data_IF_030135752884
#
_entry.id   IF_030135752884
#
_cell.length_a   1.000
_cell.length_b   1.000
_cell.length_c   1.000
_cell.angle_alpha   90.00
_cell.angle_beta   90.00
_cell.angle_gamma   90.00
#
_symmetry.space_group_name_H-M   'P 1'
#
loop_
_entity.id
_entity.type
_entity.pdbx_description
1 polymer ?
#
# COMPACT_ATOMS: atom_id res chain seq x y z
N UNK A 1 -37.33 -2.26 -41.97
CA UNK A 1 -37.12 -3.11 -40.97
C UNK A 1 -36.31 -2.88 -39.82
N UNK A 2 -36.91 -3.20 -38.96
CA UNK A 2 -36.63 -2.96 -36.98
C UNK A 2 -35.61 -4.09 -37.13
N UNK A 3 -34.12 -3.95 -37.34
CA UNK A 3 -33.11 -4.50 -36.73
C UNK A 3 -33.63 -4.68 -35.08
N UNK A 4 -33.57 -5.76 -34.31
CA UNK A 4 -33.72 -6.26 -33.29
C UNK A 4 -32.19 -6.44 -32.23
N UNK A 5 -31.84 -4.91 -32.14
CA UNK A 5 -30.71 -5.06 -30.94
C UNK A 5 -30.70 -5.76 -30.18
N UNK A 6 -29.34 -5.81 -30.20
CA UNK A 6 -29.08 -7.11 -29.70
C UNK A 6 -28.12 -6.96 -28.35
N UNK A 7 -28.69 -7.00 -27.01
CA UNK A 7 -28.16 -6.51 -25.95
C UNK A 7 -26.73 -6.94 -25.45
N UNK A 8 -26.19 -6.27 -25.64
CA UNK A 8 -24.60 -7.13 -25.40
C UNK A 8 -24.39 -7.73 -23.94
N UNK A 9 -24.60 -7.35 -23.02
CA UNK A 9 -25.22 -7.54 -22.00
C UNK A 9 -26.18 -7.59 -21.31
N UNK A 10 -27.47 -8.82 -21.29
CA UNK A 10 -29.07 -8.57 -20.89
C UNK A 10 -29.24 -7.88 -19.22
N UNK A 11 -28.17 -8.49 -18.54
CA UNK A 11 -28.37 -7.91 -17.40
C UNK A 11 -27.39 -6.38 -16.78
N UNK A 12 -26.66 -5.81 -18.00
CA UNK A 12 -26.44 -4.36 -18.03
C UNK A 12 -26.18 -3.79 -18.60
N UNK A 13 -27.66 -3.20 -19.30
CA UNK A 13 -28.07 -2.88 -20.28
C UNK A 13 -27.77 -1.10 -20.57
N UNK A 14 -26.89 -0.75 -19.31
CA UNK A 14 -25.95 0.38 -19.61
C UNK A 14 -24.38 -0.07 -20.35
N UNK A 15 -24.62 -1.02 -20.17
CA UNK A 15 -22.73 -1.58 -21.60
C UNK A 15 -23.39 -1.39 -23.03
N UNK A 16 -22.44 0.04 -23.48
CA UNK A 16 -22.88 0.40 -24.99
C UNK A 16 -22.17 -0.34 -25.27
N UNK A 17 -20.91 0.13 -25.69
CA UNK A 17 -19.63 -0.27 -26.28
C UNK A 17 -19.05 -1.48 -26.41
N UNK A 18 -19.42 -2.50 -27.68
CA UNK A 18 -19.54 -3.94 -28.06
C UNK A 18 -17.55 -4.36 -27.43
N UNK A 19 -16.84 -3.48 -27.21
CA UNK A 19 -15.58 -3.44 -26.73
C UNK A 19 -15.40 -3.74 -25.04
N UNK A 20 -16.19 -3.26 -24.34
CA UNK A 20 -16.82 -2.90 -23.13
C UNK A 20 -17.24 -4.58 -22.88
N UNK A 21 -17.64 -5.05 -23.43
CA UNK A 21 -18.42 -6.65 -23.01
C UNK A 21 -17.86 -7.26 -21.79
N UNK A 22 -18.29 -7.87 -20.84
CA UNK A 22 -17.74 -8.38 -19.75
C UNK A 22 -17.09 -9.95 -20.05
N UNK A 23 -17.95 -10.40 -20.63
CA UNK A 23 -17.79 -12.23 -21.20
C UNK A 23 -16.62 -12.03 -21.93
N UNK A 24 -16.26 -10.97 -22.87
CA UNK A 24 -14.68 -11.16 -24.12
C UNK A 24 -13.67 -10.66 -22.96
N UNK A 25 -13.38 -10.45 -21.80
CA UNK A 25 -12.52 -9.50 -20.99
C UNK A 25 -10.84 -10.92 -21.17
N UNK A 26 -10.47 -10.49 -21.37
CA UNK A 26 -9.48 -11.62 -21.90
C UNK A 26 -7.98 -10.81 -20.38
N UNK A 27 -8.55 -11.22 -19.60
CA UNK A 27 -7.65 -10.88 -17.86
C UNK A 27 -6.22 -11.08 -18.25
N UNK A 28 -5.57 -12.22 -18.75
CA UNK A 28 -3.92 -12.30 -19.00
C UNK A 28 -3.59 -11.41 -19.82
N UNK A 29 -4.15 -11.04 -21.02
CA UNK A 29 -3.72 -9.65 -21.77
C UNK A 29 -3.50 -8.43 -20.87
N UNK A 30 -5.20 -8.20 -20.45
CA UNK A 30 -5.02 -6.51 -19.67
C UNK A 30 -4.04 -7.21 -18.23
N UNK A 31 -3.86 -7.92 -17.95
CA UNK A 31 -2.79 -7.76 -16.57
C UNK A 31 -1.53 -7.92 -16.58
N UNK A 32 -0.68 -8.28 -18.11
CA UNK A 32 0.09 -8.75 -18.66
C UNK A 32 1.29 -8.64 -19.43
N UNK A 33 0.40 -7.72 -20.72
CA UNK A 33 0.52 -7.81 -21.94
C UNK A 33 0.61 -6.15 -22.35
N UNK A 34 1.37 -4.98 -21.89
CA UNK A 34 1.87 -3.65 -22.18
C UNK A 34 1.34 -2.73 -23.12
N UNK A 35 1.36 -3.52 -24.41
CA UNK A 35 1.13 -3.01 -25.66
C UNK A 35 0.27 -3.55 -26.38
N UNK A 36 -0.82 -3.80 -25.40
CA UNK A 36 -2.44 -4.05 -26.22
C UNK A 36 -3.27 -2.72 -25.41
N UNK A 37 -4.56 -2.86 -25.80
CA UNK A 37 -5.69 -1.57 -25.43
C UNK A 37 -6.44 -2.20 -24.17
N UNK A 38 -6.98 -1.12 -23.62
CA UNK A 38 -7.71 -2.26 -22.77
C UNK A 38 -9.06 -0.82 -22.34
N UNK A 39 -9.99 -1.55 -22.76
CA UNK A 39 -11.35 -0.55 -22.51
C UNK A 39 -11.89 -0.49 -21.06
N UNK A 40 -12.66 1.22 -20.82
CA UNK A 40 -13.12 1.41 -19.60
C UNK A 40 -13.32 0.18 -18.51
N UNK A 41 -14.14 -0.33 -19.05
CA UNK A 41 -14.78 -1.46 -17.88
C UNK A 41 -13.93 -2.67 -18.04
N UNK A 42 -13.41 -3.28 -18.88
CA UNK A 42 -11.97 -3.96 -18.85
C UNK A 42 -11.18 -3.76 -17.98
N UNK A 43 -10.76 -1.80 -17.76
CA UNK A 43 -10.18 -1.62 -17.12
C UNK A 43 -10.42 -1.67 -15.49
N UNK A 44 -11.70 -0.91 -15.45
CA UNK A 44 -12.12 -1.02 -14.46
C UNK A 44 -12.57 -2.06 -12.79
N UNK A 45 -13.18 -3.15 -14.34
CA UNK A 45 -12.51 -4.44 -13.39
C UNK A 45 -11.63 -5.52 -12.68
N UNK A 46 -10.37 -4.99 -13.79
CA UNK A 46 -8.99 -5.45 -13.62
C UNK A 46 -8.63 -4.51 -12.47
N UNK A 47 -8.69 -3.18 -12.47
CA UNK A 47 -8.41 -2.61 -11.23
C UNK A 47 -9.05 -2.55 -10.04
N UNK A 48 -10.55 -3.03 -9.71
CA UNK A 48 -11.44 -3.44 -9.04
C UNK A 48 -10.72 -4.83 -8.13
N UNK A 49 -10.63 -5.90 -9.09
CA UNK A 49 -10.26 -6.82 -8.63
C UNK A 49 -8.88 -6.79 -7.76
N UNK A 50 -7.70 -5.84 -8.53
CA UNK A 50 -6.48 -5.61 -7.67
C UNK A 50 -6.61 -4.79 -6.28
N UNK A 51 -8.08 -3.94 -6.33
CA UNK A 51 -8.02 -2.98 -5.44
C UNK A 51 -8.39 -4.21 -3.93
N UNK A 52 -9.69 -4.49 -4.60
CA UNK A 52 -10.09 -5.61 -3.19
C UNK A 52 -9.65 -6.80 -3.10
N UNK A 53 -9.08 -7.31 -4.03
CA UNK A 53 -8.01 -8.75 -3.73
C UNK A 53 -6.74 -7.80 -2.34
N UNK A 54 -6.55 -6.44 -2.72
CA UNK A 54 -5.01 -5.93 -1.34
C UNK A 54 -6.08 -5.83 -0.30
N UNK A 55 -7.39 -4.59 0.14
CA UNK A 55 -8.53 -4.98 0.75
C UNK A 55 -8.28 -6.12 2.03
N UNK A 56 -8.82 -6.89 0.99
CA UNK A 56 -9.32 -8.60 1.51
C UNK A 56 -8.19 -9.62 2.31
N UNK A 57 -7.03 -9.24 1.26
CA UNK A 57 -6.17 -10.14 1.79
C UNK A 57 -5.16 -9.13 3.26
N UNK A 58 -5.25 -7.93 3.50
CA UNK A 58 -5.01 -6.86 4.51
C UNK A 58 -5.86 -7.54 5.44
N UNK A 59 -7.31 -6.58 5.43
CA UNK A 59 -8.31 -6.44 6.06
C UNK A 59 -8.75 -7.95 6.70
N UNK A 60 -8.66 -8.94 6.39
CA UNK A 60 -9.56 -10.49 6.71
C UNK A 60 -8.52 -11.36 7.52
N UNK A 61 -7.02 -11.12 7.09
CA UNK A 61 -6.46 -11.92 8.56
C UNK A 61 -6.42 -11.11 8.99
N UNK A 62 -5.81 -9.68 9.55
CA UNK A 62 -5.42 -9.03 10.22
C UNK A 62 -7.00 -8.79 11.58
N UNK A 63 -7.93 -8.71 11.24
CA UNK A 63 -9.35 -9.05 11.80
C UNK A 63 -9.48 -10.46 12.65
N UNK A 64 -9.23 -11.41 11.86
CA UNK A 64 -9.39 -12.60 12.10
C UNK A 64 -8.40 -12.81 13.21
N UNK A 65 -7.06 -12.35 13.10
CA UNK A 65 -5.99 -12.34 14.48
C UNK A 65 -5.86 -11.87 15.46
N UNK A 66 -6.75 -10.49 15.28
CA UNK A 66 -7.46 -9.57 16.33
C UNK A 66 -8.21 -10.06 17.44
N UNK A 67 -9.45 -10.58 16.49
CA UNK A 67 -10.25 -11.45 16.91
C UNK A 67 -9.49 -12.92 17.55
N UNK A 68 -9.13 -13.29 17.24
CA UNK A 68 -8.20 -15.11 17.42
C UNK A 68 -7.66 -14.24 19.39
N UNK A 69 -6.87 -13.41 19.01
CA UNK A 69 -6.13 -12.86 20.48
C UNK A 69 -6.68 -12.72 21.37
N UNK A 70 -8.08 -11.77 20.64
CA UNK A 70 -9.36 -11.15 22.20
C UNK A 70 -9.41 -12.64 22.95
N UNK A 71 -9.89 -13.64 21.92
CA UNK A 71 -10.34 -14.91 22.51
C UNK A 71 -9.27 -15.87 23.00
N UNK A 72 -7.96 -15.08 23.35
CA UNK A 72 -7.38 -16.20 24.37
C UNK A 72 -6.71 -16.67 23.17
N UNK A 73 -6.68 -16.68 21.99
CA UNK A 73 -5.69 -17.99 21.10
C UNK A 73 -4.32 -17.66 21.21
N UNK A 74 -3.01 -18.48 20.85
CA UNK A 74 -1.86 -17.71 20.42
C UNK A 74 -1.79 -17.90 19.34
N UNK A 75 -1.57 -16.26 19.11
CA UNK A 75 -1.58 -16.48 17.90
C UNK A 75 -0.31 -15.80 17.07
N UNK A 76 1.00 -16.34 18.36
CA UNK A 76 2.23 -15.67 17.64
C UNK A 76 2.73 -16.32 16.62
N UNK A 77 2.49 -17.69 15.64
CA UNK A 77 3.11 -18.27 14.80
C UNK A 77 2.19 -17.67 13.72
N UNK A 78 1.44 -16.77 13.80
CA UNK A 78 0.79 -16.08 12.49
C UNK A 78 1.42 -14.56 12.40
N UNK A 79 1.88 -13.84 13.42
CA UNK A 79 2.73 -12.88 13.27
C UNK A 79 4.30 -13.20 13.50
N UNK A 80 5.04 -14.36 13.11
CA UNK A 80 5.94 -14.67 13.06
C UNK A 80 6.70 -14.64 11.73
N UNK A 81 7.76 -13.73 11.66
CA UNK A 81 8.62 -13.07 10.60
C UNK A 81 8.79 -13.59 9.87
N UNK A 82 8.54 -14.27 8.25
CA UNK A 82 8.82 -15.06 7.56
C UNK A 82 9.75 -13.74 6.51
N UNK A 83 10.85 -14.31 6.09
CA UNK A 83 11.86 -13.50 5.09
C UNK A 83 11.73 -13.28 4.09
N UNK A 84 11.18 -12.33 3.47
CA UNK A 84 11.22 -12.25 1.99
C UNK A 84 12.48 -11.68 1.64
N UNK A 85 13.18 -12.21 1.39
CA UNK A 85 14.80 -11.61 1.11
C UNK A 85 14.97 -11.36 2.44
N UNK A 86 15.27 -9.87 2.41
CA UNK A 86 16.15 -9.00 3.67
C UNK A 86 14.75 -8.51 4.33
N UNK A 87 13.18 -8.78 4.07
CA UNK A 87 12.51 -7.80 4.60
C UNK A 87 11.55 -8.88 5.43
N UNK A 88 11.86 -8.17 6.88
CA UNK A 88 10.54 -9.53 7.39
C UNK A 88 9.34 -8.76 7.35
N UNK A 89 8.41 -10.31 7.08
CA UNK A 89 6.97 -9.69 6.48
C UNK A 89 6.15 -11.09 7.27
N UNK A 90 5.27 -10.77 8.70
CA UNK A 90 4.57 -11.21 9.30
C UNK A 90 3.45 -12.73 8.79
N UNK A 91 3.78 -13.91 8.75
CA UNK A 91 3.56 -14.84 8.42
C UNK A 91 2.36 -14.57 7.57
N UNK A 92 1.06 -14.25 9.09
CA UNK A 92 -0.29 -13.92 7.81
C UNK A 92 -0.23 -13.19 6.73
N UNK A 93 0.81 -11.87 6.75
CA UNK A 93 0.58 -10.97 5.62
C UNK A 93 0.92 -11.24 4.37
N UNK A 94 2.04 -12.48 4.53
CA UNK A 94 2.58 -12.63 3.34
C UNK A 94 1.73 -13.19 2.02
N UNK A 95 0.81 -13.64 1.77
CA UNK A 95 -0.25 -13.15 0.54
C UNK A 95 -0.54 -12.30 0.20
N UNK A 96 -0.54 -11.06 1.57
CA UNK A 96 -0.81 -9.57 0.73
C UNK A 96 0.24 -8.87 0.24
N UNK A 97 1.84 -9.49 0.68
CA UNK A 97 3.16 -8.50 0.16
C UNK A 97 3.14 -9.20 -1.12
N UNK A 98 3.45 -10.76 -1.59
CA UNK A 98 3.25 -11.16 -2.89
C UNK A 98 2.20 -10.25 -3.51
N UNK A 99 0.66 -10.27 -3.19
CA UNK A 99 -0.32 -9.70 -4.44
C UNK A 99 -0.06 -8.22 -4.79
N UNK A 100 0.77 -7.07 -3.36
CA UNK A 100 0.73 -5.81 -3.58
C UNK A 100 1.85 -6.42 -4.69
N UNK A 101 3.06 -6.67 -4.76
CA UNK A 101 4.05 -6.58 -5.98
C UNK A 101 3.58 -7.30 -7.24
N UNK A 102 3.09 -8.41 -6.79
CA UNK A 102 2.45 -8.41 -8.63
C UNK A 102 1.16 -7.37 -8.91
N UNK A 103 0.64 -6.87 -8.02
CA UNK A 103 -0.60 -6.03 -8.24
C UNK A 103 -0.01 -4.43 -9.19
N UNK A 104 1.36 -4.01 -8.30
CA UNK A 104 2.03 -2.92 -8.39
C UNK A 104 2.33 -3.46 -10.03
N UNK A 105 2.95 -4.21 -10.18
CA UNK A 105 3.04 -4.63 -12.09
C UNK A 105 2.19 -4.36 -12.75
N UNK A 106 0.53 -4.98 -12.38
CA UNK A 106 -0.20 -5.76 -13.19
C UNK A 106 -1.47 -4.58 -13.66
N UNK A 107 -0.99 -3.17 -12.49
CA UNK A 107 -1.92 -2.11 -12.50
C UNK A 107 -1.17 -1.10 -13.32
N UNK A 108 0.46 -1.31 -13.37
CA UNK A 108 1.01 -0.42 -14.88
C UNK A 108 0.82 -0.96 -15.73
N UNK A 109 0.46 -2.36 -16.21
CA UNK A 109 0.43 -2.82 -17.41
C UNK A 109 -1.00 -2.21 -17.60
N UNK A 110 -2.14 -2.36 -17.23
CA UNK A 110 -3.57 -2.08 -16.81
C UNK A 110 -3.61 -0.60 -17.49
N UNK A 111 -2.89 0.33 -16.50
CA UNK A 111 -3.04 2.16 -16.94
C UNK A 111 -2.43 2.05 -18.00
N UNK A 112 -0.93 1.72 -19.09
CA UNK A 112 -0.69 1.84 -19.76
C UNK A 112 -1.21 1.30 -21.18
N UNK A 113 -2.37 0.46 -21.02
CA UNK A 113 -3.05 -0.20 -22.04
C UNK A 113 -4.51 0.60 -22.03
N UNK A 114 -5.02 1.41 -20.90
CA UNK A 114 -5.87 2.16 -20.75
C UNK A 114 -6.12 3.99 -20.92
N UNK A 115 -4.34 3.91 -21.59
CA UNK A 115 -3.63 5.57 -21.93
C UNK A 115 -3.56 5.09 -23.22
N UNK A 116 -3.28 4.27 -23.69
CA UNK A 116 -2.93 3.50 -25.29
C UNK A 116 -4.55 3.48 -26.24
N UNK A 117 -5.74 2.65 -25.52
CA UNK A 117 -6.95 2.95 -25.78
C UNK A 117 -6.99 4.31 -26.15
N UNK A 118 -7.05 5.41 -25.34
CA UNK A 118 -7.33 6.21 -24.71
C UNK A 118 -6.64 7.35 -25.44
N UNK A 119 -5.91 7.07 -26.70
CA UNK A 119 -4.70 8.06 -27.35
C UNK A 119 -3.89 8.84 -26.46
N UNK A 120 -3.58 8.72 -25.18
CA UNK A 120 -2.74 9.37 -24.40
C UNK A 120 -1.48 8.66 -24.31
N UNK A 121 -0.34 9.54 -23.96
CA UNK A 121 0.89 9.24 -23.49
C UNK A 121 1.08 8.05 -22.28
N UNK A 122 0.87 7.04 -22.81
CA UNK A 122 1.71 5.54 -21.92
C UNK A 122 2.37 6.18 -21.11
N UNK A 123 2.93 7.16 -20.66
CA UNK A 123 4.06 7.49 -19.76
C UNK A 123 3.56 7.78 -18.58
N UNK A 124 1.90 8.32 -18.65
CA UNK A 124 1.19 8.99 -17.39
C UNK A 124 1.49 7.31 -16.79
N UNK A 125 1.28 6.48 -17.19
CA UNK A 125 0.91 5.29 -16.50
C UNK A 125 1.78 5.05 -15.44
N UNK A 126 3.49 5.60 -15.16
CA UNK A 126 4.35 5.95 -14.56
C UNK A 126 3.81 6.72 -13.24
N UNK A 127 2.80 7.38 -13.06
CA UNK A 127 2.31 7.68 -11.80
C UNK A 127 2.00 6.99 -11.01
N UNK A 128 1.52 5.86 -11.05
CA UNK A 128 1.31 4.17 -10.53
C UNK A 128 2.56 3.92 -9.81
N UNK A 129 3.46 3.87 -10.23
CA UNK A 129 5.10 3.34 -9.59
C UNK A 129 5.71 4.68 -8.59
N UNK A 130 4.85 5.53 -8.57
CA UNK A 130 4.95 6.82 -7.88
C UNK A 130 4.96 6.18 -6.13
N UNK A 131 3.87 5.58 -5.86
CA UNK A 131 3.83 5.10 -4.39
C UNK A 131 4.82 4.21 -3.96
N UNK A 132 5.40 3.20 -4.82
CA UNK A 132 6.36 2.21 -4.49
C UNK A 132 7.77 3.11 -4.78
N UNK A 133 7.86 3.79 -5.58
CA UNK A 133 9.41 4.79 -5.33
C UNK A 133 9.43 5.38 -4.27
N UNK A 134 8.71 6.23 -3.85
CA UNK A 134 8.38 7.04 -2.48
C UNK A 134 8.45 6.02 -1.11
N UNK A 135 7.80 5.46 -1.21
CA UNK A 135 8.12 3.95 -0.10
C UNK A 135 9.50 2.85 -0.04
N UNK A 136 10.38 3.06 -0.91
CA UNK A 136 11.52 2.67 -1.28
C UNK A 136 12.49 3.52 -0.56
N UNK A 137 12.11 4.58 -1.30
CA UNK A 137 13.33 6.12 -1.11
C UNK A 137 12.94 6.02 0.82
N UNK A 138 11.69 5.99 1.10
CA UNK A 138 11.56 6.72 2.63
C UNK A 138 12.03 4.74 3.20
N UNK A 139 12.10 3.70 3.10
CA UNK A 139 12.73 2.57 3.52
C UNK A 139 14.43 2.43 3.55
N UNK A 140 15.08 3.42 2.46
CA UNK A 140 16.18 3.78 2.45
C UNK A 140 16.64 4.25 3.34
N UNK A 141 16.30 5.77 3.71
CA UNK A 141 16.13 6.65 4.34
C UNK A 141 15.91 6.62 5.95
N UNK A 142 14.74 5.64 6.44
CA UNK A 142 14.63 5.04 7.35
C UNK A 142 15.65 3.88 8.12
N UNK A 143 15.98 3.40 7.11
CA UNK A 143 16.66 2.37 7.41
C UNK A 143 18.13 2.94 7.70
N UNK A 144 18.39 4.07 6.91
CA UNK A 144 19.81 4.81 7.28
C UNK A 144 19.96 5.27 8.95
N UNK A 145 18.87 6.21 8.95
CA UNK A 145 18.07 6.63 10.53
C UNK A 145 18.41 5.33 11.31
N UNK A 146 17.67 4.03 10.98
CA UNK A 146 17.77 3.15 12.29
C UNK A 146 19.45 2.65 12.83
N UNK A 147 20.27 2.77 11.89
CA UNK A 147 21.84 2.23 11.68
C UNK A 147 22.00 3.38 12.78
N UNK A 148 22.07 4.29 12.41
CA UNK A 148 22.59 5.81 13.24
C UNK A 148 22.20 5.81 14.80
N UNK A 149 20.71 5.45 14.75
CA UNK A 149 20.08 5.29 16.25
C UNK A 149 20.50 4.52 16.92
N UNK A 150 21.10 3.19 16.02
CA UNK A 150 21.96 1.72 17.22
C UNK A 150 23.20 2.81 17.22
N UNK A 151 23.68 2.67 16.30
CA UNK A 151 25.20 3.22 16.54
C UNK A 151 25.26 4.10 17.64
N UNK A 152 24.25 5.06 17.75
CA UNK A 152 24.21 6.35 19.08
C UNK A 152 23.79 5.87 20.34
N UNK A 153 23.64 4.70 20.19
CA UNK A 153 23.23 3.39 21.36
C UNK A 153 23.80 2.86 21.84
N UNK A 154 24.80 2.30 20.68
CA UNK A 154 25.88 1.21 21.24
C UNK A 154 27.04 2.31 21.92
N UNK A 155 27.47 3.66 21.18
CA UNK A 155 28.48 4.23 21.51
C UNK A 155 27.96 4.74 23.10
N UNK A 156 26.47 5.39 23.37
CA UNK A 156 26.01 5.57 24.50
C UNK A 156 26.19 4.50 26.02
N UNK A 157 25.81 3.10 25.44
CA UNK A 157 26.07 1.80 25.96
C UNK A 157 27.33 1.69 26.93
N UNK A 158 28.19 2.15 25.94
CA UNK A 158 29.81 1.85 25.75
C UNK A 158 30.14 3.15 26.61
N UNK A 159 29.76 4.41 26.59
CA UNK A 159 30.00 5.08 27.74
C UNK A 159 29.28 5.44 29.60
N UNK A 160 28.15 4.71 29.02
CA UNK A 160 28.04 4.37 30.31
C UNK A 160 28.41 2.96 31.41
N UNK A 161 29.39 1.84 30.43
CA UNK A 161 30.27 1.02 30.51
C UNK A 161 31.68 1.50 31.21
N UNK A 162 31.96 2.42 30.28
CA UNK A 162 33.32 3.25 30.53
C UNK A 162 32.73 4.13 32.66
N UNK A 163 31.70 5.00 32.60
CA UNK A 163 31.28 5.83 33.57
C UNK A 163 31.34 4.29 35.03
N UNK A 164 30.64 3.27 34.64
CA UNK A 164 30.47 1.94 35.60
C UNK A 164 31.57 1.38 36.18
N UNK A 165 33.26 1.19 34.92
CA UNK A 165 34.20 0.82 35.45
C UNK A 165 34.75 1.81 36.16
N UNK A 166 34.89 3.18 36.37
CA UNK A 166 35.72 3.74 37.03
C UNK A 166 34.96 4.76 37.98
N UNK A 167 35.37 3.57 39.26
CA UNK A 167 35.12 3.75 40.93
C UNK A 167 34.61 5.05 40.91
N UNK A 168 35.21 6.30 40.67
CA UNK A 168 35.31 7.71 40.92
C UNK A 168 34.74 8.23 39.71
N UNK A 169 34.65 8.06 38.50
CA UNK A 169 33.42 8.43 37.86
C UNK A 169 31.74 8.10 38.13
N UNK A 170 31.67 6.35 38.57
CA UNK A 170 30.27 5.72 39.35
C UNK A 170 30.06 6.48 40.29
N UNK A 171 30.99 7.18 41.03
CA UNK A 171 30.42 7.46 42.39
C UNK A 171 29.60 9.28 42.17
N UNK A 172 30.83 9.70 41.35
CA UNK A 172 30.10 10.85 40.72
C UNK A 172 29.12 11.57 40.27
N UNK A 173 28.60 10.26 39.23
CA UNK A 173 27.56 10.33 38.73
C UNK A 173 26.30 9.74 39.50
N UNK A 174 26.30 8.69 40.76
CA UNK A 174 25.92 8.58 41.86
C UNK A 174 24.96 10.02 42.50
N UNK A 175 26.33 10.70 43.11
CA UNK A 175 26.18 12.45 43.48
C UNK A 175 25.44 13.08 43.04
N UNK A 176 25.14 12.72 41.59
CA UNK A 176 24.48 13.56 40.57
C UNK A 176 23.07 13.65 40.24
N UNK A 177 23.10 11.97 40.48
CA UNK A 177 21.54 11.69 40.16
C UNK A 177 20.81 12.02 41.35
N UNK A 178 21.28 11.79 42.24
CA UNK A 178 20.93 12.06 43.66
C UNK A 178 20.87 13.63 44.37
N UNK A 179 21.69 14.43 44.03
CA UNK A 179 21.32 15.57 43.86
C UNK A 179 20.13 15.62 43.09
N UNK A 180 20.37 15.66 41.68
CA UNK A 180 18.77 15.72 41.05
C UNK A 180 17.36 14.89 41.39
N UNK A 181 17.91 14.15 42.28
CA UNK A 181 16.46 13.63 42.79
C UNK A 181 15.90 14.61 43.68
N UNK A 182 17.20 15.08 44.50
CA UNK A 182 16.95 15.54 45.69
C UNK A 182 16.10 17.67 45.34
N UNK A 183 16.71 17.68 43.81
CA UNK A 183 16.43 19.27 43.59
C UNK A 183 14.93 18.98 42.82
N UNK A 184 14.13 17.77 42.15
CA UNK A 184 12.60 17.83 41.82
C UNK A 184 11.75 16.52 42.59
N UNK A 185 11.24 16.60 44.00
CA UNK A 185 10.75 14.90 44.14
C UNK A 185 9.59 14.37 44.00
N UNK A 186 9.14 15.36 42.77
CA UNK A 186 7.85 15.12 42.37
C UNK A 186 8.02 14.98 41.20
N UNK A 187 9.31 14.42 40.80
CA UNK A 187 9.21 13.90 39.01
C UNK A 187 9.31 12.45 39.12
N UNK A 188 8.03 12.16 38.79
CA UNK A 188 7.73 10.87 38.50
C UNK A 188 8.70 9.98 37.73
N UNK A 189 9.64 9.38 38.01
CA UNK A 189 10.70 8.45 37.56
C UNK A 189 9.84 7.91 36.23
N UNK A 190 10.43 8.02 34.97
CA UNK A 190 10.28 7.81 33.59
C UNK A 190 9.30 6.33 33.98
N UNK A 191 8.07 6.10 33.50
CA UNK A 191 8.10 4.47 33.57
C UNK A 191 8.77 3.31 33.18
N UNK A 192 9.59 2.41 33.92
CA UNK A 192 10.31 1.48 33.88
C UNK A 192 9.69 0.46 33.31
N UNK A 193 9.71 0.10 31.86
CA UNK A 193 8.90 -0.89 31.34
C UNK A 193 8.85 -2.31 32.14
N UNK A 194 7.95 -2.40 32.55
CA UNK A 194 8.26 -3.79 33.39
C UNK A 194 8.20 -5.04 32.48
N UNK A 195 9.08 -5.67 32.15
CA UNK A 195 9.37 -7.27 31.08
C UNK A 195 10.40 -7.54 31.35
N UNK A 196 10.94 -8.66 31.35
CA UNK A 196 12.39 -9.24 30.94
C UNK A 196 13.37 -8.24 30.45
N UNK A 197 14.31 -8.46 29.97
CA UNK A 197 15.13 -7.45 29.07
C UNK A 197 14.94 -8.03 28.04
N UNK A 198 14.57 -7.34 26.82
CA UNK A 198 14.14 -7.18 25.50
C UNK A 198 15.97 -7.40 25.10
N UNK A 199 16.10 -8.19 24.53
CA UNK A 199 17.60 -8.82 23.78
C UNK A 199 17.98 -6.99 22.68
N UNK A 200 19.25 -6.65 23.21
CA UNK A 200 19.44 -5.92 22.04
C UNK A 200 19.23 -5.62 21.20
N UNK A 201 18.01 -4.99 20.57
CA UNK A 201 17.90 -4.97 19.01
C UNK A 201 18.92 -4.82 18.34
N UNK A 202 19.25 -6.29 16.77
CA UNK A 202 20.32 -5.59 16.11
C UNK A 202 20.68 -4.53 15.15
N UNK A 203 21.96 -3.80 14.61
CA UNK A 203 21.42 -3.19 13.88
C UNK A 203 20.88 -3.06 12.79
N UNK A 204 20.64 -4.63 12.38
CA UNK A 204 19.55 -4.96 10.96
C UNK A 204 18.03 -4.72 11.20
N UNK A 205 17.85 -4.88 12.74
CA UNK A 205 16.58 -5.11 13.02
C UNK A 205 16.14 -3.81 13.37
N UNK A 206 16.58 -2.85 13.41
CA UNK A 206 16.80 -1.28 13.92
C UNK A 206 16.58 -0.28 12.64
N UNK A 207 17.26 -0.42 11.65
CA UNK A 207 17.11 -0.44 10.13
C UNK A 207 15.77 -0.90 9.32
N UNK A 208 15.74 -2.02 9.43
CA UNK A 208 14.43 -2.57 9.35
C UNK A 208 13.00 -2.04 9.81
N UNK A 209 12.74 -1.90 11.46
CA UNK A 209 12.24 -1.03 12.29
C UNK A 209 12.08 0.08 11.33
N UNK A 210 13.27 1.08 11.77
CA UNK A 210 12.41 2.60 11.05
C UNK A 210 12.44 2.47 10.07
N UNK A 211 13.21 1.98 9.01
CA UNK A 211 12.44 1.38 7.35
C UNK A 211 11.51 1.14 7.16
N UNK A 212 10.90 0.49 7.47
CA UNK A 212 9.29 -0.01 7.88
C UNK A 212 8.58 0.92 7.88
N UNK A 213 8.57 1.80 9.77
CA UNK A 213 8.11 2.22 9.94
C UNK A 213 7.45 3.72 9.54
N UNK A 214 8.89 4.25 8.39
CA UNK A 214 8.80 5.56 7.58
C UNK A 214 7.75 5.19 6.17
N UNK A 215 8.47 3.62 5.58
CA UNK A 215 8.02 3.50 4.48
C UNK A 215 6.50 3.26 4.11
N UNK A 216 5.98 2.33 5.07
CA UNK A 216 4.79 2.21 5.23
C UNK A 216 3.67 3.70 4.82
N UNK A 217 3.59 4.38 6.08
CA UNK A 217 2.96 5.53 6.32
C UNK A 217 3.05 6.65 4.53
N UNK A 218 4.18 6.35 4.35
CA UNK A 218 4.69 7.28 2.87
C UNK A 218 3.75 6.55 1.99
N UNK A 219 3.96 5.42 1.53
CA UNK A 219 3.50 4.43 0.74
C UNK A 219 1.90 4.57 0.99
N UNK A 220 1.50 4.22 1.80
CA UNK A 220 -0.18 4.23 2.34
C UNK A 220 -0.44 5.59 1.64
N UNK A 221 -0.19 6.83 1.92
CA UNK A 221 -0.47 8.64 1.26
C UNK A 221 -0.37 8.23 -0.04
N UNK A 222 0.42 7.97 -0.31
CA UNK A 222 0.71 7.98 -2.41
C UNK A 222 -0.02 7.34 -2.84
N UNK A 223 -0.53 5.87 -2.20
CA UNK A 223 -1.32 5.21 -2.91
C UNK A 223 -2.37 6.00 -2.85
N UNK A 224 -2.74 5.98 -1.86
CA UNK A 224 -4.36 6.94 -1.40
C UNK A 224 -4.59 8.06 -2.70
N UNK A 225 -3.64 8.93 -3.06
CA UNK A 225 -3.30 10.19 -3.87
C UNK A 225 -3.56 9.40 -5.18
N UNK A 226 -2.65 8.42 -5.55
CA UNK A 226 -3.00 7.61 -6.91
C UNK A 226 -4.35 6.66 -7.37
N UNK A 227 -4.60 6.13 -6.47
CA UNK A 227 -6.34 5.58 -5.99
C UNK A 227 -7.53 6.78 -6.40
N UNK A 228 -7.05 8.23 -6.16
CA UNK A 228 -8.05 8.83 -6.27
C UNK A 228 -7.96 9.89 -7.90
N UNK A 229 -6.69 9.58 -8.21
CA UNK A 229 -6.21 9.92 -9.79
C UNK A 229 -6.89 9.25 -10.35
N UNK A 230 -6.59 7.48 -10.05
CA UNK A 230 -7.01 6.38 -11.26
C UNK A 230 -8.58 6.63 -11.10
N UNK A 231 -9.29 6.95 -10.36
CA UNK A 231 -10.89 6.91 -10.12
C UNK A 231 -11.20 7.95 -10.37
N UNK A 232 -10.77 9.31 -10.33
CA UNK A 232 -11.36 10.31 -10.75
C UNK A 232 -11.12 10.89 -12.51
N UNK A 233 -9.42 9.63 -12.83
CA UNK A 233 -9.03 10.19 -14.05
C UNK A 233 -9.18 9.29 -14.94
N UNK A 234 -8.46 8.50 -14.92
CA UNK A 234 -8.35 7.28 -15.78
C UNK A 234 -9.25 6.28 -15.68
N UNK A 235 -9.81 5.85 -15.02
CA UNK A 235 -11.39 5.26 -15.08
C UNK A 235 -12.51 6.09 -15.69
N UNK A 236 -12.30 7.39 -15.79
CA UNK A 236 -13.29 8.11 -16.56
C UNK A 236 -13.03 8.95 -17.96
N UNK A 237 -11.92 8.29 -18.60
CA UNK A 237 -11.48 8.32 -19.79
C UNK A 237 -12.08 7.96 -20.40
N UNK A 238 -12.57 8.86 -21.65
CA UNK A 238 -13.47 7.73 -22.70
C UNK A 238 -12.56 6.68 -23.26
N UNK A 239 -13.46 5.79 -23.85
CA UNK A 239 -12.70 4.98 -25.11
C UNK A 239 -12.52 5.85 -26.30
N UNK A 240 -11.18 5.23 -27.00
CA UNK A 240 -10.77 6.08 -28.20
C UNK A 240 -10.31 7.90 -27.81
N UNK A 241 -10.50 7.82 -26.93
CA UNK A 241 -9.66 9.20 -26.33
C UNK A 241 -10.57 10.59 -26.89
N UNK A 242 -12.09 10.35 -27.20
CA UNK A 242 -12.81 11.65 -27.71
C UNK A 242 -13.93 12.02 -26.55
N UNK A 243 -13.38 12.96 -26.56
CA UNK A 243 -14.44 14.23 -25.27
C UNK A 243 -14.11 14.47 -24.02
N UNK A 244 -14.75 15.60 -23.92
CA UNK A 244 -14.34 16.69 -22.45
C UNK A 244 -14.42 15.88 -20.94
N UNK A 245 -15.46 15.14 -21.18
CA UNK A 245 -15.73 14.55 -20.28
C UNK A 245 -17.04 13.96 -19.79
N UNK A 246 -17.18 13.06 -20.18
CA UNK A 246 -19.09 12.16 -19.85
C UNK A 246 -18.74 10.85 -19.48
N UNK A 247 -19.89 10.36 -18.65
CA UNK A 247 -20.03 8.66 -18.00
C UNK A 247 -21.12 8.22 -18.47
N UNK A 248 -21.28 6.58 -18.88
CA UNK A 248 -22.12 6.18 -19.26
C UNK A 248 -21.90 5.13 -20.15
N UNK A 249 -20.87 3.68 -20.07
CA UNK A 249 -19.70 3.64 -20.78
C UNK A 249 -19.59 4.26 -22.38
N UNK A 250 -20.06 5.76 -22.27
CA UNK A 250 -19.10 6.43 -23.71
C UNK A 250 -19.63 6.60 -24.89
N UNK A 251 -20.85 6.31 -25.16
CA UNK A 251 -22.33 6.18 -25.55
C UNK A 251 -22.70 5.05 -26.94
N UNK A 252 -23.43 4.41 -27.11
CA UNK A 252 -23.35 3.24 -27.94
C UNK A 252 -24.43 3.98 -29.28
N UNK A 253 -24.60 3.42 -30.29
CA UNK A 253 -25.30 3.27 -31.25
C UNK A 253 -26.69 4.04 -31.16
N UNK A 254 -27.20 4.27 -29.91
CA UNK A 254 -28.15 6.02 -29.73
C UNK A 254 -27.18 6.47 -29.05
N UNK A 255 -26.46 7.90 -28.84
CA UNK A 255 -27.49 9.27 -29.34
C UNK A 255 -27.10 9.55 -30.80
N UNK A 256 -26.99 8.18 -31.70
CA UNK A 256 -26.36 8.64 -33.11
C UNK A 256 -27.81 8.36 -33.86
N UNK A 257 -28.93 8.31 -33.47
CA UNK A 257 -30.21 8.77 -33.83
C UNK A 257 -31.25 9.32 -32.60
N UNK A 258 -31.76 8.58 -31.65
CA UNK A 258 -32.77 9.52 -30.99
C UNK A 258 -32.38 9.37 -29.50
N UNK A 259 -33.55 10.40 -28.84
CA UNK A 259 -33.20 10.27 -26.85
C UNK A 259 -35.24 9.90 -26.97
N UNK A 260 -35.34 8.76 -26.17
CA UNK A 260 -36.46 8.70 -25.12
C UNK A 260 -35.86 8.60 -23.89
N UNK A 261 -35.52 9.61 -23.43
CA UNK A 261 -35.21 9.67 -21.81
C UNK A 261 -36.21 10.70 -21.42
N UNK A 262 -37.61 10.79 -22.01
CA UNK A 262 -38.36 11.58 -20.98
C UNK A 262 -39.66 10.67 -20.30
N UNK A 263 -39.42 10.64 -19.25
CA UNK A 263 -40.70 9.99 -18.38
C UNK A 263 -40.15 9.79 -16.59
N UNK A 264 -40.20 11.24 -15.97
CA UNK A 264 -40.95 11.71 -14.95
C UNK A 264 -41.01 13.23 -15.01
#
# INVERSE_FOLDING_TARGET
MHDTHTLIDPHRPWIADKRDDPGEMKWLETLFNPFGETTKLHFSRAWTFMFLGRVLLYIVPTVVVAILGIAGFQTAALNEPVKLGAIPVPAMLLPFVVFVLVTEFTSFVAHMRRFAEARRSTLLAAVVLVPLLLGLGAFAGGAALGIGQHEAMAAKAAAEREIASDPVKAEAARKEAEAAAKANPDAKAAPQRHGPPSEPQTAMEMALGTGLGMAIPIWMLASFCVMLWTLLYVARIPNGGVGTFRTGSDIPEEQIEGRPYQAV
#
